data_IF_746863277981
#
_entry.id   IF_746863277981
#
_cell.length_a   1.000
_cell.length_b   1.000
_cell.length_c   1.000
_cell.angle_alpha   90.00
_cell.angle_beta   90.00
_cell.angle_gamma   90.00
#
_symmetry.space_group_name_H-M   'P 1'
#
loop_
_entity.id
_entity.type
_entity.pdbx_description
1 polymer ?
#
# COMPACT_ATOMS: atom_id res chain seq x y z
N UNK A 1 16.70 2.88 5.43
CA UNK A 1 16.22 1.93 4.91
C UNK A 1 16.55 1.07 3.88
N UNK A 2 17.51 0.68 3.48
CA UNK A 2 18.20 0.26 2.22
C UNK A 2 17.33 -1.50 2.02
N UNK A 3 17.41 -2.10 1.21
CA UNK A 3 16.65 -3.72 1.10
C UNK A 3 17.69 -4.13 -0.36
N UNK A 4 17.43 -5.72 -0.15
CA UNK A 4 18.04 -6.48 -0.99
C UNK A 4 17.15 -7.68 -1.52
N UNK A 5 17.23 -7.68 -2.52
CA UNK A 5 16.36 -8.93 -3.03
C UNK A 5 16.87 -10.46 -2.32
N UNK A 6 15.76 -11.55 -2.12
CA UNK A 6 16.05 -12.68 -0.91
C UNK A 6 16.34 -12.12 0.35
N UNK A 7 16.24 -10.68 0.82
CA UNK A 7 16.75 -10.71 2.30
C UNK A 7 15.30 -10.17 3.02
N UNK A 8 15.19 -10.40 4.09
CA UNK A 8 14.00 -10.58 4.77
C UNK A 8 12.40 -10.67 4.01
N UNK A 9 12.64 -11.45 2.93
CA UNK A 9 11.57 -11.57 1.98
C UNK A 9 11.80 -10.50 0.74
N UNK A 10 12.19 -9.08 0.80
CA UNK A 10 12.25 -8.33 -0.19
C UNK A 10 12.83 -9.24 -1.95
N UNK A 11 11.65 -8.55 -2.77
CA UNK A 11 11.80 -8.90 -3.95
C UNK A 11 12.46 -7.65 -5.04
N UNK A 12 12.73 -6.49 -4.54
CA UNK A 12 14.03 -5.43 -4.69
C UNK A 12 14.85 -5.05 -4.08
N UNK A 13 15.99 -4.73 -4.85
CA UNK A 13 17.00 -4.32 -4.21
C UNK A 13 17.18 -2.41 -4.23
N UNK A 14 17.02 -2.07 -3.25
CA UNK A 14 17.28 -0.82 -3.37
C UNK A 14 18.14 -0.12 -2.06
N UNK A 15 19.23 0.96 -2.99
CA UNK A 15 20.11 1.21 -1.66
C UNK A 15 18.97 2.07 -0.30
N UNK A 16 19.44 3.17 0.50
CA UNK A 16 18.92 3.96 1.24
C UNK A 16 17.64 4.82 0.34
N UNK A 17 18.48 5.80 -0.16
CA UNK A 17 17.91 6.97 -0.57
C UNK A 17 17.06 6.70 -2.02
N UNK A 18 17.13 5.32 -2.91
CA UNK A 18 16.17 4.78 -3.37
C UNK A 18 15.31 4.57 -3.24
N UNK A 19 15.36 3.94 -2.12
CA UNK A 19 14.14 3.57 -1.13
C UNK A 19 13.18 4.16 -0.57
N UNK A 20 13.71 5.43 -0.21
CA UNK A 20 13.59 6.74 0.50
C UNK A 20 12.55 7.45 -0.50
N UNK A 21 12.92 7.38 -1.89
CA UNK A 21 12.61 7.95 -3.02
C UNK A 21 10.89 7.03 -3.42
N UNK A 22 11.39 5.82 -3.64
CA UNK A 22 10.28 4.83 -3.87
C UNK A 22 9.16 4.37 -2.75
N UNK A 23 9.16 5.06 -1.53
CA UNK A 23 8.76 5.29 -0.92
C UNK A 23 7.42 6.26 -0.89
N UNK A 24 8.34 7.72 -0.96
CA UNK A 24 7.37 8.55 -1.20
C UNK A 24 7.27 9.32 -2.64
N UNK A 25 7.32 8.58 -3.44
CA UNK A 25 6.60 8.54 -4.57
C UNK A 25 5.37 7.69 -4.56
N UNK A 26 5.31 6.50 -3.73
CA UNK A 26 4.42 5.68 -3.57
C UNK A 26 3.22 6.48 -2.39
N UNK A 27 3.18 7.17 -1.38
CA UNK A 27 2.50 7.75 -1.15
C UNK A 27 1.85 8.96 -1.15
N UNK A 28 2.72 9.81 -2.34
CA UNK A 28 2.27 11.01 -2.89
C UNK A 28 1.31 10.37 -4.10
N UNK A 29 1.47 8.97 -4.63
CA UNK A 29 0.91 8.80 -5.62
C UNK A 29 -0.79 8.47 -4.83
N UNK A 30 -0.49 7.72 -3.95
CA UNK A 30 -1.96 6.98 -3.03
C UNK A 30 -2.29 8.63 -2.55
N UNK A 31 -2.20 9.41 -2.38
CA UNK A 31 -2.63 11.02 -1.29
C UNK A 31 -3.17 11.28 -3.14
N UNK A 32 -2.87 11.24 -4.22
CA UNK A 32 -3.54 11.88 -5.30
C UNK A 32 -4.70 10.89 -5.75
N UNK A 33 -4.48 9.96 -6.01
CA UNK A 33 -5.75 8.79 -5.89
C UNK A 33 -6.83 9.03 -5.14
N UNK A 34 -6.45 8.88 -3.79
CA UNK A 34 -7.57 9.14 -2.79
C UNK A 34 -8.29 10.36 -2.90
N UNK A 35 -7.90 11.47 -3.22
CA UNK A 35 -7.84 12.92 -3.46
C UNK A 35 -8.91 12.45 -4.48
N UNK A 36 -8.90 11.96 -5.60
CA UNK A 36 -9.68 11.62 -6.62
C UNK A 36 -10.69 10.61 -6.75
N UNK A 37 -11.06 9.58 -5.89
CA UNK A 37 -11.06 8.76 -5.52
C UNK A 37 -12.89 8.67 -5.66
N UNK A 38 -13.58 9.82 -5.44
CA UNK A 38 -15.00 9.96 -5.65
C UNK A 38 -15.44 10.01 -7.70
N UNK A 39 -14.36 10.56 -7.95
CA UNK A 39 -14.85 10.58 -9.54
C UNK A 39 -13.99 9.46 -10.26
N UNK A 40 -13.22 8.65 -9.55
CA UNK A 40 -12.67 6.89 -9.99
C UNK A 40 -13.31 6.15 -10.19
N UNK A 41 -14.46 6.79 -9.36
CA UNK A 41 -15.76 5.74 -8.40
C UNK A 41 -16.69 5.73 -9.58
N UNK A 42 -17.10 7.06 -9.38
CA UNK A 42 -18.20 7.35 -10.57
C UNK A 42 -17.80 6.41 -12.39
N UNK A 43 -16.42 7.28 -12.95
CA UNK A 43 -15.84 6.01 -14.14
C UNK A 43 -15.87 4.58 -14.01
N UNK A 44 -15.27 4.04 -12.87
CA UNK A 44 -15.36 3.22 -12.86
C UNK A 44 -17.21 1.80 -13.02
N UNK A 45 -17.73 2.56 -11.88
CA UNK A 45 -19.30 2.26 -12.40
C UNK A 45 -19.63 3.09 -13.68
N UNK A 46 -19.41 3.56 -15.00
CA UNK A 46 -19.34 3.76 -16.04
C UNK A 46 -18.69 2.68 -16.79
N UNK A 47 -17.79 2.28 -16.59
CA UNK A 47 -17.13 1.28 -17.49
C UNK A 47 -17.25 0.29 -17.05
N UNK A 48 -17.98 -0.32 -15.87
CA UNK A 48 -18.60 -1.43 -15.16
C UNK A 48 -19.74 -1.80 -16.13
N UNK A 49 -20.62 -0.66 -16.26
CA UNK A 49 -21.72 -0.55 -16.75
C UNK A 49 -21.93 -0.98 -18.30
N UNK A 50 -20.80 -0.55 -19.66
CA UNK A 50 -20.78 -0.45 -20.54
C UNK A 50 -21.42 -0.93 -21.40
N UNK A 51 -22.13 -0.68 -22.04
CA UNK A 51 -23.29 -1.77 -23.17
C UNK A 51 -22.26 -2.08 -24.52
N UNK A 52 -20.55 -1.02 -24.42
CA UNK A 52 -20.12 -1.36 -25.73
C UNK A 52 -19.06 -2.28 -25.10
N UNK A 53 -18.67 -2.22 -24.02
CA UNK A 53 -17.17 -3.19 -23.72
C UNK A 53 -18.22 -4.15 -22.90
N UNK A 54 -18.19 -5.24 -23.41
CA UNK A 54 -18.58 -6.55 -22.72
C UNK A 54 -17.47 -7.12 -21.56
N UNK A 55 -18.16 -8.07 -20.80
CA UNK A 55 -17.09 -9.06 -20.11
C UNK A 55 -16.96 -10.20 -20.66
N UNK A 56 -15.34 -10.82 -20.72
CA UNK A 56 -14.89 -12.00 -20.91
C UNK A 56 -14.49 -12.63 -19.75
N UNK A 57 -15.23 -13.87 -19.67
CA UNK A 57 -14.89 -14.66 -18.93
C UNK A 57 -13.57 -15.61 -19.27
N UNK A 58 -12.62 -15.24 -18.21
CA UNK A 58 -10.77 -15.87 -18.91
C UNK A 58 -10.43 -15.89 -17.56
N UNK A 59 -9.12 -17.50 -17.27
CA UNK A 59 -8.60 -17.63 -16.33
C UNK A 59 -7.44 -16.82 -16.42
N UNK A 60 -6.95 -15.98 -15.15
CA UNK A 60 -6.08 -14.97 -15.48
C UNK A 60 -5.00 -15.22 -14.52
N UNK A 61 -4.77 -17.09 -14.31
CA UNK A 61 -3.41 -17.65 -13.33
C UNK A 61 -3.95 -16.90 -11.69
N UNK A 62 -5.31 -15.99 -11.43
CA UNK A 62 -5.67 -16.19 -10.26
C UNK A 62 -7.02 -16.94 -9.92
N UNK A 63 -7.33 -17.34 -10.87
CA UNK A 63 -8.33 -18.05 -11.05
C UNK A 63 -9.66 -17.49 -12.35
N UNK A 64 -10.40 -18.06 -12.20
CA UNK A 64 -11.43 -17.97 -13.51
C UNK A 64 -12.21 -16.13 -13.13
N UNK A 65 -12.02 -14.98 -14.05
CA UNK A 65 -12.63 -13.95 -13.15
C UNK A 65 -13.22 -13.17 -14.83
N UNK A 66 -14.68 -12.12 -14.34
CA UNK A 66 -14.91 -11.55 -15.66
C UNK A 66 -14.13 -10.32 -15.82
N UNK A 67 -13.28 -10.56 -16.80
CA UNK A 67 -12.09 -9.36 -17.69
C UNK A 67 -12.87 -8.64 -18.43
N UNK A 68 -12.92 -6.95 -18.28
CA UNK A 68 -13.48 -5.94 -18.71
C UNK A 68 -12.92 -4.89 -19.07
N UNK A 69 -12.49 -4.41 -20.02
CA UNK A 69 -11.45 -3.20 -20.17
C UNK A 69 -12.05 -2.07 -19.52
N UNK A 70 -11.44 -0.86 -19.01
CA UNK A 70 -12.05 -0.01 -18.25
C UNK A 70 -11.59 1.41 -18.77
N UNK A 71 -11.74 1.64 -19.92
CA UNK A 71 -10.52 2.78 -20.58
C UNK A 71 -11.15 4.30 -19.94
N UNK A 72 -12.09 4.68 -19.17
CA UNK A 72 -12.03 6.04 -18.75
C UNK A 72 -11.50 5.85 -17.32
N UNK A 73 -11.53 4.92 -16.39
CA UNK A 73 -10.66 4.57 -15.58
C UNK A 73 -9.34 4.46 -15.19
N UNK A 74 -9.03 4.09 -16.55
CA UNK A 74 -7.70 3.66 -17.00
C UNK A 74 -6.85 5.13 -17.28
N UNK A 75 -7.87 5.95 -18.12
CA UNK A 75 -7.37 7.34 -18.78
C UNK A 75 -7.45 8.27 -17.41
N UNK A 76 -8.34 8.23 -16.71
CA UNK A 76 -7.71 8.95 -15.32
C UNK A 76 -6.78 8.66 -14.52
N UNK A 77 -6.52 7.52 -13.85
CA UNK A 77 -5.68 6.46 -13.46
C UNK A 77 -4.28 7.15 -14.34
N UNK A 78 -3.52 7.33 -15.43
CA UNK A 78 -2.84 7.68 -16.19
C UNK A 78 -2.62 9.53 -16.32
N UNK A 79 -3.87 10.18 -15.80
CA UNK A 79 -3.54 11.66 -15.52
C UNK A 79 -3.11 12.19 -14.01
N UNK A 80 -3.61 10.85 -13.39
CA UNK A 80 -3.34 10.82 -11.54
C UNK A 80 -1.64 10.92 -11.68
N UNK A 81 -1.59 9.66 -12.12
CA UNK A 81 -0.03 9.39 -12.25
C UNK A 81 0.46 10.60 -12.27
N UNK A 82 0.60 10.96 -13.56
CA UNK A 82 1.16 11.78 -14.01
C UNK A 82 1.36 13.24 -13.42
N UNK A 83 0.49 13.54 -13.14
CA UNK A 83 0.45 14.38 -11.82
C UNK A 83 1.33 14.28 -10.48
N UNK A 84 1.43 13.06 -10.28
CA UNK A 84 2.61 12.64 -9.26
C UNK A 84 3.65 12.67 -9.22
N UNK A 85 4.25 11.98 -11.05
CA UNK A 85 5.65 12.24 -11.04
C UNK A 85 6.33 13.71 -11.51
N UNK A 86 5.09 14.57 -11.74
CA UNK A 86 5.57 15.90 -11.55
C UNK A 86 5.71 16.54 -10.44
N UNK A 87 5.33 16.35 -9.29
CA UNK A 87 5.24 16.38 -8.03
C UNK A 87 6.58 16.28 -7.37
N UNK A 88 7.05 15.26 -7.51
CA UNK A 88 8.30 14.56 -6.71
C UNK A 88 9.46 14.51 -8.17
N UNK A 89 9.64 14.97 -9.42
CA UNK A 89 10.45 15.24 -10.10
C UNK A 89 11.22 14.28 -10.96
N UNK A 90 11.06 12.53 -9.93
CA UNK A 90 11.68 11.66 -10.17
C UNK A 90 10.94 10.39 -10.10
N UNK A 91 10.83 9.43 -10.78
CA UNK A 91 10.44 8.17 -10.29
C UNK A 91 11.05 6.88 -10.64
N UNK A 92 11.02 6.38 -9.30
CA UNK A 92 11.66 4.48 -9.26
C UNK A 92 10.91 3.51 -9.35
N UNK A 93 11.03 2.36 -10.00
CA UNK A 93 10.11 1.44 -10.86
C UNK A 93 9.04 1.76 -11.62
N UNK A 94 8.24 0.73 -12.17
CA UNK A 94 7.24 0.77 -13.17
C UNK A 94 6.34 1.73 -13.15
N UNK A 95 6.04 2.12 -14.07
CA UNK A 95 4.61 2.87 -14.42
C UNK A 95 3.53 2.56 -15.22
N UNK A 96 3.37 1.10 -14.85
CA UNK A 96 2.49 -0.01 -15.30
C UNK A 96 1.07 0.24 -14.77
N UNK A 97 0.44 0.54 -15.27
CA UNK A 97 -0.89 0.83 -14.65
C UNK A 97 -1.65 -0.64 -15.41
N UNK A 98 -2.44 -1.85 -14.54
CA UNK A 98 -2.91 -2.55 -14.83
C UNK A 98 -4.41 -2.63 -14.45
N UNK A 99 -5.14 -2.58 -15.66
CA UNK A 99 -6.85 -2.54 -15.84
C UNK A 99 -6.95 -3.34 -17.13
N UNK A 100 -7.94 -4.04 -16.60
CA UNK A 100 -8.57 -5.21 -17.81
C UNK A 100 -8.23 -5.84 -18.06
N UNK A 101 -7.01 -6.45 -17.17
CA UNK A 101 -6.07 -7.19 -17.54
C UNK A 101 -6.28 -9.00 -16.77
N UNK A 102 -4.87 -9.35 -16.74
CA UNK A 102 -4.95 -10.26 -15.59
C UNK A 102 -4.52 -10.15 -14.57
N UNK A 103 -3.82 -8.98 -13.98
CA UNK A 103 -3.25 -8.79 -12.89
C UNK A 103 -4.26 -7.53 -12.10
N UNK A 104 -5.47 -7.15 -12.60
CA UNK A 104 -6.42 -6.00 -12.34
C UNK A 104 -7.62 -6.18 -13.46
N UNK A 105 -8.85 -7.30 -13.44
CA UNK A 105 -10.32 -7.71 -14.15
C UNK A 105 -10.44 -6.81 -14.78
N UNK A 106 -10.72 -5.78 -14.18
CA UNK A 106 -11.83 -5.08 -14.37
C UNK A 106 -11.75 -3.91 -13.22
N UNK A 107 -12.74 -2.53 -13.79
CA UNK A 107 -12.66 -1.39 -12.45
C UNK A 107 -13.32 -1.65 -11.56
N UNK A 108 -14.00 -2.42 -11.22
CA UNK A 108 -14.21 -2.95 -9.18
C UNK A 108 -13.16 -3.13 -8.53
N UNK A 109 -12.46 -4.40 -9.41
CA UNK A 109 -11.37 -5.07 -8.89
C UNK A 109 -10.16 -3.70 -8.33
N UNK A 110 -9.83 -3.09 -9.13
CA UNK A 110 -9.35 -1.38 -9.58
C UNK A 110 -9.22 -0.36 -7.79
N UNK A 111 -11.13 0.02 -7.65
CA UNK A 111 -11.39 0.43 -6.90
C UNK A 111 -11.08 -0.30 -5.20
N UNK A 112 -11.56 -1.46 -5.51
CA UNK A 112 -11.01 -2.47 -4.18
C UNK A 112 -10.00 -2.33 -3.85
N UNK A 113 -8.91 -2.33 -4.90
CA UNK A 113 -8.11 -2.39 -4.24
C UNK A 113 -6.96 -0.83 -3.93
N UNK A 114 -7.08 0.12 -4.52
CA UNK A 114 -6.63 1.40 -3.89
C UNK A 114 -8.03 2.28 -2.56
N UNK A 115 -8.73 1.40 -2.35
CA UNK A 115 -9.64 1.40 -0.92
C UNK A 115 -9.25 0.99 -0.01
N UNK A 116 -8.45 0.03 -0.33
CA UNK A 116 -7.39 -0.65 0.78
C UNK A 116 -6.21 0.51 1.51
N UNK A 117 -6.02 1.39 0.94
CA UNK A 117 -4.98 2.21 0.76
C UNK A 117 -5.11 3.28 2.81
N UNK A 118 -6.29 3.81 2.52
CA UNK A 118 -7.05 3.76 4.00
C UNK A 118 -7.06 3.21 4.71
N UNK A 119 -7.29 1.45 4.62
CA UNK A 119 -7.37 0.67 5.93
C UNK A 119 -6.07 0.25 6.36
N UNK A 120 -4.83 1.12 5.46
CA UNK A 120 -3.53 -0.08 5.76
C UNK A 120 -2.96 1.13 6.25
N UNK A 121 -2.84 2.12 6.12
CA UNK A 121 -2.36 3.83 6.80
C UNK A 121 -2.78 3.74 8.12
N UNK A 122 -4.49 4.07 8.19
CA UNK A 122 -5.15 4.72 9.10
C UNK A 122 -4.47 3.71 10.62
N UNK A 123 -4.42 2.58 10.66
CA UNK A 123 -4.07 1.96 11.99
C UNK A 123 -2.47 2.32 12.36
N UNK A 124 -1.70 2.33 11.51
CA UNK A 124 -0.36 2.89 11.49
C UNK A 124 -0.59 4.36 12.10
N UNK A 125 -1.29 5.57 11.55
CA UNK A 125 -1.27 6.89 11.87
C UNK A 125 -1.74 6.87 13.22
N UNK A 126 -2.73 6.25 13.86
CA UNK A 126 -3.50 5.75 14.83
C UNK A 126 -2.79 5.32 16.12
N UNK A 127 -1.81 4.31 15.46
CA UNK A 127 -0.55 3.94 16.29
C UNK A 127 -0.21 4.82 16.85
N UNK A 128 0.93 5.69 15.95
CA UNK A 128 1.51 6.48 16.14
C UNK A 128 1.26 7.90 17.16
N UNK A 129 0.09 8.49 16.58
CA UNK A 129 -0.61 9.27 17.79
C UNK A 129 -0.83 9.04 18.82
N UNK A 130 -1.07 7.76 18.90
CA UNK A 130 -1.35 7.68 20.71
C UNK A 130 -0.36 6.90 21.53
N UNK A 131 0.82 6.72 20.41
CA UNK A 131 2.27 6.38 21.46
C UNK A 131 2.45 7.78 22.85
N UNK A 132 2.58 8.92 22.80
CA UNK A 132 2.63 9.79 23.24
C UNK A 132 1.83 9.74 24.93
N UNK A 133 0.32 9.13 24.64
CA UNK A 133 -0.12 9.33 25.35
C UNK A 133 -0.36 8.01 26.47
N UNK A 134 -0.08 6.63 25.59
CA UNK A 134 0.84 5.60 25.97
C UNK A 134 1.73 5.96 27.13
N UNK A 135 2.71 6.78 26.51
CA UNK A 135 3.83 7.15 27.59
C UNK A 135 3.26 7.99 29.47
N UNK A 136 2.22 8.28 28.63
CA UNK A 136 1.77 8.84 30.56
C UNK A 136 1.47 7.56 31.83
N UNK A 137 1.32 6.70 30.88
CA UNK A 137 1.63 5.58 32.51
C UNK A 137 2.61 5.23 32.01
N UNK A 138 3.08 5.25 33.41
CA UNK A 138 4.82 5.39 33.90
C UNK A 138 5.14 3.78 33.69
N UNK A 139 4.83 2.57 33.84
CA UNK A 139 4.45 0.85 33.44
C UNK A 139 5.20 0.59 32.24
N UNK A 140 3.97 1.77 31.00
CA UNK A 140 3.76 1.66 29.93
C UNK A 140 5.37 2.28 29.35
N UNK A 141 5.64 3.35 29.96
CA UNK A 141 6.86 4.40 29.21
C UNK A 141 8.25 3.66 29.67
N UNK A 142 8.00 3.35 30.95
CA UNK A 142 9.66 2.28 31.09
C UNK A 142 9.38 0.94 29.98
N UNK A 143 8.35 0.18 29.74
CA UNK A 143 8.34 -0.70 28.70
C UNK A 143 9.28 0.00 27.07
N UNK A 144 8.93 1.28 26.75
CA UNK A 144 8.70 1.48 25.98
C UNK A 144 10.66 2.27 25.43
N UNK A 145 10.98 2.94 26.91
CA UNK A 145 11.66 3.02 27.11
C UNK A 145 13.12 2.28 27.05
N UNK A 146 12.83 0.91 27.85
CA UNK A 146 13.10 -0.47 27.76
C UNK A 146 13.79 -1.13 26.37
N UNK A 147 12.41 -0.82 25.42
CA UNK A 147 12.36 -2.03 24.75
C UNK A 147 13.14 -1.09 22.68
N UNK A 148 12.87 0.52 23.09
CA UNK A 148 13.10 1.01 21.93
C UNK A 148 13.84 2.68 22.40
N UNK A 149 14.24 2.84 23.39
CA UNK A 149 14.72 3.97 23.85
C UNK A 149 14.13 5.27 24.30
N UNK A 150 12.95 5.26 23.15
CA UNK A 150 12.09 5.94 23.47
C UNK A 150 10.90 6.34 22.51
N UNK A 151 9.74 6.68 23.12
CA UNK A 151 8.47 6.92 22.24
C UNK A 151 8.78 7.54 20.86
N UNK A 152 9.97 8.26 20.49
CA UNK A 152 10.23 8.38 19.13
C UNK A 152 11.16 7.32 18.29
N UNK A 153 11.85 6.85 19.46
CA UNK A 153 12.59 5.42 18.96
C UNK A 153 11.49 4.31 18.57
N UNK A 154 10.46 4.05 19.05
CA UNK A 154 9.38 3.07 18.78
C UNK A 154 9.04 3.81 17.71
N UNK A 155 8.34 5.03 17.42
CA UNK A 155 7.83 5.55 16.30
C UNK A 155 8.76 5.10 15.30
N UNK A 156 9.75 5.51 15.34
CA UNK A 156 10.86 5.26 13.94
C UNK A 156 11.05 4.36 13.96
N UNK A 157 10.81 3.13 14.34
CA UNK A 157 10.69 1.58 14.37
C UNK A 157 9.99 1.00 13.72
N UNK A 158 8.23 1.63 13.80
CA UNK A 158 7.40 1.09 13.40
C UNK A 158 7.54 1.91 11.62
N UNK A 159 7.45 2.98 11.70
CA UNK A 159 7.80 3.52 9.96
C UNK A 159 9.24 2.96 9.48
N UNK A 160 10.11 2.79 9.71
CA UNK A 160 11.60 2.05 8.98
C UNK A 160 11.01 0.70 9.19
N UNK A 161 10.25 0.10 9.79
CA UNK A 161 9.72 -1.42 9.54
C UNK A 161 8.81 -1.20 8.32
N UNK A 162 7.63 -0.37 8.50
CA UNK A 162 6.73 -0.09 7.31
C UNK A 162 7.63 0.54 5.86
N UNK A 163 8.03 1.56 6.22
CA UNK A 163 8.66 1.63 4.56
C UNK A 163 9.81 0.94 4.27
N UNK A 164 10.62 0.19 5.39
CA UNK A 164 11.67 -0.81 4.46
C UNK A 164 10.93 -2.14 3.64
N UNK A 165 9.48 -2.81 4.65
CA UNK A 165 9.18 -3.85 4.25
C UNK A 165 7.52 -4.03 3.30
N UNK A 166 7.11 -3.02 3.69
CA UNK A 166 5.73 -2.23 3.44
C UNK A 166 6.17 -1.92 1.32
N UNK A 167 7.05 -1.79 1.11
CA UNK A 167 7.44 -1.51 -0.32
C UNK A 167 8.93 -2.12 -0.95
N UNK A 168 8.94 -3.52 -0.82
CA UNK A 168 9.74 -3.88 -1.10
C UNK A 168 9.58 -5.49 -1.99
N UNK A 169 8.39 -4.94 -2.73
CA UNK A 169 8.10 -6.05 -4.04
C UNK A 169 7.91 -7.47 -3.34
N UNK A 170 7.61 -7.96 -1.50
CA UNK A 170 7.39 -9.06 -1.37
C UNK A 170 5.56 -9.03 -1.52
N UNK A 171 4.78 -9.97 -1.32
CA UNK A 171 3.24 -10.27 -1.45
C UNK A 171 3.17 -10.62 -3.03
N UNK A 172 4.07 -10.42 -4.12
CA UNK A 172 3.74 -11.15 -5.81
C UNK A 172 3.97 -11.96 -5.66
N UNK A 173 3.84 -12.92 -6.68
CA UNK A 173 3.58 -14.21 -7.49
C UNK A 173 5.00 -14.29 -7.83
N UNK A 174 5.51 -13.50 -8.62
CA UNK A 174 6.93 -13.62 -9.60
C UNK A 174 7.19 -12.42 -9.56
N UNK A 175 8.43 -12.38 -10.51
CA UNK A 175 9.20 -11.11 -10.88
C UNK A 175 8.67 -10.23 -10.90
N UNK A 176 8.44 -10.52 -12.29
CA UNK A 176 7.44 -9.23 -13.25
C UNK A 176 6.54 -8.17 -12.56
N UNK A 177 5.85 -8.92 -11.56
CA UNK A 177 4.95 -9.07 -10.63
C UNK A 177 5.07 -7.99 -9.57
N UNK A 178 6.62 -7.97 -8.79
CA UNK A 178 7.58 -7.91 -8.15
C UNK A 178 6.99 -6.40 -7.73
N UNK A 179 5.91 -5.77 -7.16
CA UNK A 179 6.06 -4.45 -6.22
C UNK A 179 6.34 -3.51 -7.45
N UNK A 180 7.07 -3.73 -8.92
CA UNK A 180 7.32 -2.04 -9.43
C UNK A 180 6.21 -1.60 -9.79
N UNK A 181 5.60 -1.96 -10.22
CA UNK A 181 4.21 -1.82 -10.74
C UNK A 181 3.42 -0.54 -10.14
N UNK A 182 2.31 0.15 -10.93
CA UNK A 182 1.67 1.00 -9.51
C UNK A 182 0.69 -0.25 -8.94
N UNK A 183 0.20 -1.23 -9.50
CA UNK A 183 -0.40 -1.79 -8.61
C UNK A 183 0.12 -2.69 -6.89
N UNK A 184 1.64 -2.99 -7.88
CA UNK A 184 2.51 -3.90 -6.80
C UNK A 184 3.15 -2.84 -5.77
N UNK A 185 2.92 -1.94 -5.55
CA UNK A 185 3.30 -1.42 -4.50
C UNK A 185 2.34 -1.26 -3.25
N UNK A 186 1.00 -1.49 -3.64
CA UNK A 186 0.22 -2.05 -2.50
C UNK A 186 -0.07 -2.98 -2.26
N UNK A 187 0.52 -4.26 -3.17
CA UNK A 187 0.79 -5.80 -2.79
C UNK A 187 1.67 -5.88 -1.73
N UNK A 188 2.77 -5.16 -1.59
CA UNK A 188 3.85 -5.19 -0.45
C UNK A 188 3.21 -4.60 0.75
N UNK A 189 2.33 -3.71 0.84
CA UNK A 189 1.95 -2.94 1.84
C UNK A 189 0.94 -4.01 2.11
N UNK A 190 0.39 -4.82 1.98
CA UNK A 190 -0.36 -5.56 2.12
C UNK A 190 -0.34 -6.87 3.03
N UNK A 191 1.09 -7.49 1.94
CA UNK A 191 1.81 -8.44 2.91
C UNK A 191 2.43 -7.93 3.72
N UNK A 192 2.95 -6.36 4.22
CA UNK A 192 3.44 -5.87 5.47
C UNK A 192 2.32 -5.77 6.41
N UNK A 193 0.87 -5.91 6.24
CA UNK A 193 -0.29 -5.87 7.46
C UNK A 193 -0.32 -7.61 7.40
N UNK A 194 -0.13 -8.88 6.53
CA UNK A 194 -0.61 -9.85 6.70
C UNK A 194 0.63 -10.49 7.97
N UNK A 195 1.42 -9.75 8.43
CA UNK A 195 3.09 -10.19 9.44
C UNK A 195 3.15 -9.05 10.13
N UNK A 196 2.18 -8.30 10.53
CA UNK A 196 2.04 -7.62 11.66
C UNK A 196 1.96 -7.46 13.26
N UNK A 197 1.33 -9.23 13.16
CA UNK A 197 1.29 -10.06 14.28
C UNK A 197 2.73 -10.27 14.78
N UNK A 198 3.49 -10.60 14.15
CA UNK A 198 4.63 -11.27 13.87
C UNK A 198 5.86 -9.74 14.38
N UNK A 199 5.69 -8.60 14.43
CA UNK A 199 6.19 -7.66 14.71
C UNK A 199 6.38 -7.48 16.19
N UNK A 200 7.70 -6.83 16.59
CA UNK A 200 8.02 -6.98 18.31
C UNK A 200 6.86 -5.89 18.52
N UNK A 201 6.87 -4.99 17.91
CA UNK A 201 6.44 -3.61 18.14
C UNK A 201 4.44 -4.07 18.14
N UNK A 202 3.86 -5.16 17.76
CA UNK A 202 2.72 -5.47 17.76
C UNK A 202 2.00 -5.27 18.87
N UNK A 203 2.67 -5.41 19.94
CA UNK A 203 1.80 -4.98 21.31
C UNK A 203 1.02 -3.52 21.50
N UNK A 204 2.46 -2.80 20.75
CA UNK A 204 1.70 -1.43 21.08
C UNK A 204 0.43 -1.37 20.27
N UNK A 205 0.52 -1.63 18.96
CA UNK A 205 0.02 -1.48 18.27
C UNK A 205 -1.84 -2.04 19.10
N UNK A 206 -1.51 -3.08 19.46
CA UNK A 206 -2.94 -3.12 20.58
C UNK A 206 -3.40 -2.74 21.50
N UNK A 207 -2.57 -2.08 22.36
CA UNK A 207 -2.59 -0.90 23.21
C UNK A 207 -3.02 0.12 22.85
N UNK A 208 -2.96 0.59 21.47
CA UNK A 208 -3.51 1.76 20.92
C UNK A 208 -4.91 1.72 20.32
N UNK A 209 -5.61 0.45 20.68
CA UNK A 209 -7.23 -0.15 20.36
C UNK A 209 -7.17 -0.18 19.11
N UNK A 210 -5.78 -1.05 17.73
CA UNK A 210 -5.63 -1.97 16.97
C UNK A 210 -6.42 -3.43 17.17
N UNK A 211 -7.72 -3.63 16.22
CA UNK A 211 -8.39 -4.56 16.41
C UNK A 211 -8.34 -5.58 14.95
N UNK A 212 -7.66 -4.96 14.32
CA UNK A 212 -6.95 -5.32 12.82
C UNK A 212 -7.26 -4.31 11.55
N UNK A 213 -7.34 -4.78 10.29
CA UNK A 213 -7.20 -3.41 9.35
C UNK A 213 -8.18 -3.57 8.62
N UNK A 214 -9.16 -4.63 9.11
CA UNK A 214 -10.78 -4.45 8.80
C UNK A 214 -11.80 -4.27 9.50
N UNK A 215 -11.58 -3.63 10.63
CA UNK A 215 -12.24 -3.38 11.97
C UNK A 215 -13.02 -1.42 11.57
N UNK A 216 -13.75 -1.71 13.03
CA UNK A 216 -14.37 0.25 12.68
C UNK A 216 -13.41 0.48 14.11
N UNK A 217 -13.41 1.86 13.34
CA UNK A 217 -12.34 2.69 14.46
C UNK A 217 -12.82 4.18 15.15
#
# INVERSE_FOLDING_TARGET
>A
LAIKTGKGGARLTHDHQKQYAYVLQSLTLWREILHDMFHLWTLAEQDLLSENVPYRLRDTGQGLNRVQAAPKTSRMMHAILNRAQRSIGSWVGSSVIHMGDHNVPNALMFIDKYSQVYRILLPICNTLSQIPSLAENPALRSYIEDEWGSTEGLSREILADFFRHGFDGSGAGNYFDAGSCIDGRLTSAWNWCSTLEKKRFFPVFLLTGFIGFDGEW
#
